data_IF_186701756114
#
_entry.id   IF_186701756114
#
_cell.length_a   1.000
_cell.length_b   1.000
_cell.length_c   1.000
_cell.angle_alpha   90.00
_cell.angle_beta   90.00
_cell.angle_gamma   90.00
#
_symmetry.space_group_name_H-M   'P 1'
#
loop_
_entity.id
_entity.type
_entity.pdbx_description
1 polymer ?
#
# COMPACT_ATOMS: atom_id res chain seq x y z
N UNK A 1 5.14 -22.26 -63.97
CA UNK A 1 4.69 -21.21 -63.07
C UNK A 1 3.98 -21.46 -61.69
N UNK A 2 5.22 -21.10 -60.68
CA UNK A 2 4.46 -21.54 -59.29
C UNK A 2 4.58 -20.38 -58.90
N UNK A 3 2.90 -20.17 -57.96
CA UNK A 3 2.74 -19.04 -57.50
C UNK A 3 2.51 -19.43 -55.80
N UNK A 4 3.85 -18.86 -55.26
CA UNK A 4 3.67 -19.20 -53.74
C UNK A 4 2.48 -18.32 -52.85
N UNK A 5 1.84 -18.92 -52.16
CA UNK A 5 0.84 -18.11 -51.36
C UNK A 5 1.27 -17.65 -49.96
N UNK A 6 1.81 -16.57 -49.75
CA UNK A 6 1.70 -16.03 -48.23
C UNK A 6 0.37 -16.19 -47.89
N UNK A 7 0.36 -17.20 -47.00
CA UNK A 7 -0.43 -16.74 -45.69
C UNK A 7 0.15 -16.02 -44.74
N UNK A 8 -0.95 -14.52 -44.22
CA UNK A 8 -0.31 -14.08 -43.29
C UNK A 8 -1.51 -14.34 -42.45
N UNK A 9 -0.18 -15.08 -41.17
CA UNK A 9 -1.51 -15.02 -39.95
C UNK A 9 -1.40 -13.85 -39.09
N UNK A 10 -2.55 -12.90 -39.27
CA UNK A 10 -2.73 -12.02 -38.48
C UNK A 10 -3.34 -12.89 -36.77
N UNK A 11 -2.32 -12.53 -36.18
CA UNK A 11 -2.15 -12.72 -34.51
C UNK A 11 -3.11 -11.59 -33.81
N UNK A 12 -4.39 -11.79 -33.09
CA UNK A 12 -4.70 -11.08 -32.33
C UNK A 12 -4.16 -10.12 -31.65
N UNK A 13 -3.78 -9.38 -31.50
CA UNK A 13 -3.03 -8.08 -30.23
C UNK A 13 -4.00 -7.63 -29.16
N UNK A 14 -4.51 -8.77 -28.28
CA UNK A 14 -5.29 -8.95 -27.41
C UNK A 14 -4.54 -7.59 -26.19
N UNK A 15 -4.91 -6.35 -26.87
CA UNK A 15 -4.46 -5.04 -25.61
C UNK A 15 -5.50 -5.64 -24.33
N UNK A 16 -4.84 -5.89 -23.19
CA UNK A 16 -5.43 -5.47 -21.86
C UNK A 16 -5.87 -4.39 -21.73
N UNK A 17 -6.86 -3.99 -22.36
CA UNK A 17 -7.19 -2.57 -21.17
C UNK A 17 -6.75 -2.47 -20.22
N UNK A 18 -5.71 -1.39 -19.07
CA UNK A 18 -6.12 -1.37 -18.15
C UNK A 18 -7.44 -1.15 -17.24
N UNK A 19 -7.34 -2.44 -16.29
CA UNK A 19 -8.58 -2.23 -15.10
C UNK A 19 -8.87 -1.79 -14.09
N UNK A 20 -9.56 -1.11 -13.78
CA UNK A 20 -9.61 -0.47 -12.32
C UNK A 20 -10.78 -1.31 -11.88
N UNK A 21 -10.98 -1.93 -10.47
CA UNK A 21 -11.76 -2.25 -9.97
C UNK A 21 -12.54 -1.83 -8.77
N UNK A 22 -13.25 -2.43 -8.37
CA UNK A 22 -14.36 -1.90 -7.35
C UNK A 22 -14.35 -2.90 -5.77
N UNK A 23 -14.16 -2.26 -4.62
CA UNK A 23 -13.98 -3.09 -3.44
C UNK A 23 -14.90 -1.98 -2.83
N UNK A 24 -15.92 -2.76 -2.18
CA UNK A 24 -16.49 -2.27 -0.82
C UNK A 24 -16.05 -2.52 0.28
N UNK A 25 -15.67 -1.25 1.50
CA UNK A 25 -15.32 -1.28 2.37
C UNK A 25 -15.64 -0.14 3.34
N UNK A 26 -16.80 -0.16 4.59
CA UNK A 26 -17.06 0.74 5.28
C UNK A 26 -18.11 1.38 5.19
N UNK A 27 -19.13 0.84 4.06
CA UNK A 27 -19.95 1.20 2.97
C UNK A 27 -19.67 2.26 2.22
N UNK A 28 -19.09 2.21 1.42
CA UNK A 28 -18.07 3.45 0.61
C UNK A 28 -17.54 2.19 -0.84
N UNK A 29 -17.57 2.82 -1.76
CA UNK A 29 -17.03 1.96 -3.01
C UNK A 29 -15.52 2.64 -3.12
N UNK A 30 -14.63 2.09 -3.10
CA UNK A 30 -13.32 2.41 -3.14
C UNK A 30 -12.97 1.82 -4.60
N UNK A 31 -12.06 2.15 -5.21
CA UNK A 31 -11.07 2.07 -6.28
C UNK A 31 -9.71 1.22 -6.13
N UNK A 32 -9.03 0.33 -7.18
CA UNK A 32 -7.97 -0.09 -6.95
C UNK A 32 -7.71 -0.52 -8.99
N UNK A 33 -6.47 -0.14 -8.88
CA UNK A 33 -6.04 -0.86 -10.18
C UNK A 33 -5.09 -2.20 -9.57
N UNK A 34 -5.21 -3.05 -10.20
CA UNK A 34 -4.47 -4.63 -10.18
C UNK A 34 -3.23 -5.10 -11.51
N UNK A 35 -2.07 -4.99 -10.96
CA UNK A 35 -1.40 -5.52 -12.05
C UNK A 35 -0.61 -6.78 -11.53
N UNK A 36 -0.62 -7.90 -12.63
CA UNK A 36 0.45 -9.12 -12.46
C UNK A 36 1.00 -9.61 -13.82
N UNK A 37 2.04 -10.21 -13.89
CA UNK A 37 2.47 -10.63 -15.02
C UNK A 37 1.57 -12.18 -15.43
N UNK A 38 1.29 -12.21 -17.10
CA UNK A 38 0.72 -13.52 -17.10
C UNK A 38 0.67 -14.90 -16.59
N UNK A 39 2.14 -15.06 -15.87
CA UNK A 39 2.42 -16.24 -15.50
C UNK A 39 2.72 -16.30 -14.66
N UNK A 40 2.36 -15.49 -13.64
CA UNK A 40 1.89 -15.21 -11.71
C UNK A 40 1.66 -16.65 -11.09
N UNK A 41 3.37 -16.91 -10.36
CA UNK A 41 2.87 -18.19 -9.76
C UNK A 41 2.09 -18.21 -8.60
N UNK A 42 1.13 -19.21 -8.01
CA UNK A 42 0.12 -19.17 -6.57
C UNK A 42 1.53 -18.64 -5.57
N UNK A 43 1.23 -18.38 -4.74
CA UNK A 43 2.24 -18.14 -3.35
C UNK A 43 3.26 -16.46 -4.03
N UNK A 44 2.73 -16.01 -5.03
CA UNK A 44 3.69 -15.21 -5.92
C UNK A 44 3.74 -13.38 -4.58
N UNK A 45 4.50 -12.98 -4.54
CA UNK A 45 4.70 -11.35 -3.63
C UNK A 45 3.71 -10.58 -4.06
N UNK A 46 2.98 -9.76 -3.58
CA UNK A 46 1.97 -8.56 -3.26
C UNK A 46 2.46 -7.25 -3.12
N UNK A 47 2.63 -6.10 -3.76
CA UNK A 47 3.09 -5.24 -3.50
C UNK A 47 1.99 -4.05 -3.87
N UNK A 48 1.76 -2.93 -2.71
CA UNK A 48 0.74 -2.01 -2.80
C UNK A 48 1.39 -0.39 -2.94
N UNK A 49 1.44 -0.12 -4.16
CA UNK A 49 1.80 1.43 -4.14
C UNK A 49 0.87 2.62 -4.13
N UNK A 50 0.96 3.13 -3.00
CA UNK A 50 0.00 4.42 -2.93
C UNK A 50 0.52 5.81 -3.87
N UNK A 51 -0.69 6.65 -4.38
CA UNK A 51 -0.20 8.17 -4.96
C UNK A 51 -0.13 8.76 -3.95
N UNK A 52 0.42 9.81 -4.02
CA UNK A 52 0.90 11.51 -3.65
C UNK A 52 -0.41 12.16 -3.42
N UNK A 53 -0.81 13.07 -2.19
CA UNK A 53 -2.17 14.27 -2.33
C UNK A 53 -2.03 14.56 -3.89
N UNK A 54 -3.31 14.81 -4.13
CA UNK A 54 -4.02 15.24 -5.17
C UNK A 54 -3.50 14.51 -6.58
N UNK A 55 -3.06 12.98 -6.11
CA UNK A 55 -2.93 11.94 -7.37
C UNK A 55 -3.81 10.97 -7.71
N UNK A 56 -3.82 9.68 -8.25
CA UNK A 56 -4.62 9.08 -8.63
C UNK A 56 -3.79 7.76 -8.63
N UNK A 57 -4.46 6.48 -8.81
CA UNK A 57 -3.69 5.28 -9.05
C UNK A 57 -3.33 5.07 -10.27
N UNK A 58 -4.32 5.55 -11.41
CA UNK A 58 -3.62 5.47 -12.27
C UNK A 58 -2.07 6.50 -12.84
N UNK A 59 -2.03 7.35 -12.18
CA UNK A 59 -0.69 8.23 -12.08
C UNK A 59 0.25 7.78 -11.50
N UNK A 60 0.21 7.22 -10.47
CA UNK A 60 1.34 6.48 -9.53
C UNK A 60 1.69 5.17 -9.99
N UNK A 61 0.74 4.21 -11.03
CA UNK A 61 1.13 3.37 -11.47
C UNK A 61 2.19 4.00 -13.13
N UNK A 62 1.57 4.77 -13.95
CA UNK A 62 2.61 5.40 -14.83
C UNK A 62 3.69 5.81 -14.54
N UNK A 63 4.13 6.51 -13.17
CA UNK A 63 5.17 6.98 -12.82
C UNK A 63 6.25 6.41 -11.84
N UNK A 64 6.03 5.18 -11.54
CA UNK A 64 6.91 4.44 -10.66
C UNK A 64 7.54 3.39 -11.29
N UNK A 65 6.48 2.94 -12.50
CA UNK A 65 7.40 1.73 -13.23
C UNK A 65 7.52 0.65 -12.54
N UNK A 66 6.46 0.27 -11.53
CA UNK A 66 6.62 -1.13 -11.11
C UNK A 66 6.44 -2.39 -11.86
N UNK A 67 5.31 -1.94 -12.95
CA UNK A 67 4.86 -3.17 -13.45
C UNK A 67 5.88 -3.75 -14.14
N UNK A 68 6.79 -3.03 -14.28
CA UNK A 68 8.07 -3.35 -15.52
C UNK A 68 8.93 -5.05 -14.40
N UNK A 69 8.66 -4.09 -12.67
CA UNK A 69 9.79 -4.29 -11.91
C UNK A 69 8.96 -6.23 -11.83
N UNK A 70 7.68 -6.15 -11.55
CA UNK A 70 6.80 -7.05 -11.24
C UNK A 70 7.05 -7.72 -12.26
N UNK A 71 6.86 -7.93 -13.81
CA UNK A 71 7.50 -8.60 -14.51
C UNK A 71 8.69 -9.45 -14.69
N UNK A 72 9.28 -8.71 -14.04
CA UNK A 72 11.06 -9.12 -14.08
C UNK A 72 11.00 -9.85 -12.87
N UNK A 73 10.50 -9.89 -12.12
CA UNK A 73 10.30 -10.60 -10.47
C UNK A 73 9.48 -10.99 -9.79
N UNK A 74 8.39 -11.54 -10.85
CA UNK A 74 7.42 -12.43 -10.47
C UNK A 74 6.51 -11.82 -9.48
N UNK A 75 5.97 -10.57 -8.83
CA UNK A 75 4.86 -10.44 -8.27
C UNK A 75 4.07 -9.94 -8.43
N UNK A 76 3.03 -9.82 -8.30
CA UNK A 76 1.48 -8.57 -8.25
C UNK A 76 1.86 -7.50 -7.37
N UNK A 77 1.08 -6.58 -8.03
CA UNK A 77 1.02 -4.51 -7.73
C UNK A 77 -0.33 -4.46 -7.40
N UNK A 78 -0.97 -3.58 -6.62
CA UNK A 78 -2.10 -3.24 -6.24
C UNK A 78 -1.75 -1.77 -6.05
N UNK A 79 -2.64 -1.12 -7.23
CA UNK A 79 -2.50 0.57 -6.91
C UNK A 79 -3.95 0.81 -6.17
N UNK A 80 -3.79 1.46 -5.35
CA UNK A 80 -5.18 1.34 -4.19
C UNK A 80 -5.66 2.87 -4.50
N UNK A 81 -6.78 3.25 -4.77
CA UNK A 81 -7.26 4.96 -4.91
C UNK A 81 -7.81 5.18 -3.69
N UNK A 82 -6.96 6.57 -3.09
CA UNK A 82 -7.41 7.40 -1.86
C UNK A 82 -8.67 7.71 -2.44
N UNK A 83 -9.65 8.89 -1.33
CA UNK A 83 -11.10 8.97 -1.34
C UNK A 83 -10.59 10.86 -2.01
N UNK A 84 -11.68 11.06 -2.70
CA UNK A 84 -11.56 12.81 -2.56
C UNK A 84 -12.21 13.44 -1.47
N UNK A 85 -11.46 14.97 -1.05
CA UNK A 85 -11.65 15.61 -0.51
C UNK A 85 -12.56 16.46 -0.64
N UNK A 86 -13.40 17.69 -0.09
CA UNK A 86 -14.33 18.52 -0.57
C UNK A 86 -13.80 19.43 -1.49
N UNK A 87 -12.46 19.35 -1.97
CA UNK A 87 -11.96 20.21 -3.18
C UNK A 87 -11.65 19.35 -4.37
N UNK A 88 -12.33 17.99 -4.11
CA UNK A 88 -12.21 16.97 -5.23
C UNK A 88 -10.48 16.45 -5.17
N UNK A 89 -9.92 16.61 -3.96
CA UNK A 89 -8.48 16.56 -4.22
C UNK A 89 -8.14 14.97 -3.91
N UNK A 90 -7.90 13.93 -4.62
CA UNK A 90 -7.48 12.42 -4.14
C UNK A 90 -6.56 12.40 -2.41
N UNK A 91 -6.50 11.68 -1.88
CA UNK A 91 -6.09 12.02 -0.52
C UNK A 91 -6.17 10.71 0.34
N UNK A 92 -5.29 10.44 1.24
CA UNK A 92 -5.37 9.49 1.98
C UNK A 92 -4.86 10.18 3.44
N UNK A 93 -6.40 9.50 4.68
CA UNK A 93 -6.95 10.43 5.46
C UNK A 93 -5.89 9.77 6.73
N UNK A 94 -4.50 10.55 6.74
CA UNK A 94 -3.40 10.58 7.70
C UNK A 94 -3.25 11.50 8.65
N UNK A 95 -4.58 12.44 8.73
CA UNK A 95 -4.35 13.01 10.03
C UNK A 95 -3.87 14.55 9.69
N UNK A 96 -4.11 14.57 8.13
CA UNK A 96 -3.50 16.33 8.12
C UNK A 96 -5.35 17.05 8.98
N UNK A 97 -4.32 18.60 9.30
CA UNK A 97 -5.19 19.73 10.34
C UNK A 97 -6.40 19.84 8.93
N UNK A 98 -6.20 20.27 8.08
CA UNK A 98 -7.05 20.69 6.43
C UNK A 98 -7.61 19.68 6.58
N UNK A 99 -7.92 18.23 7.04
CA UNK A 99 -9.04 17.39 6.44
C UNK A 99 -10.02 16.89 8.40
N UNK A 100 -9.76 18.26 9.07
CA UNK A 100 -9.99 17.63 10.23
C UNK A 100 -11.37 17.08 10.28
N UNK A 101 -11.91 15.69 10.79
CA UNK A 101 -13.33 15.92 10.51
C UNK A 101 -13.54 14.23 10.11
N UNK A 102 -12.67 14.42 9.10
CA UNK A 102 -12.65 13.27 8.19
C UNK A 102 -12.61 11.72 8.75
N UNK A 103 -13.39 10.68 8.82
CA UNK A 103 -13.46 9.81 9.19
C UNK A 103 -12.81 8.41 8.28
N UNK A 104 -12.99 8.95 6.92
CA UNK A 104 -12.44 7.81 6.01
C UNK A 104 -11.44 6.80 6.64
N UNK A 105 -11.50 5.42 6.86
CA UNK A 105 -11.04 4.67 7.34
C UNK A 105 -9.61 3.77 6.30
N UNK A 106 -8.90 4.62 5.97
CA UNK A 106 -7.67 3.93 4.91
C UNK A 106 -6.94 2.69 5.54
N UNK A 107 -6.54 3.04 6.51
CA UNK A 107 -5.83 1.27 7.01
C UNK A 107 -6.86 0.63 6.66
N UNK A 108 -8.14 0.39 7.52
CA UNK A 108 -8.85 -0.65 7.27
C UNK A 108 -8.98 -1.31 5.79
N UNK A 109 -9.17 0.00 4.79
CA UNK A 109 -9.36 -0.53 3.63
C UNK A 109 -8.79 -1.01 3.04
N UNK A 110 -6.64 -0.51 3.27
CA UNK A 110 -5.96 -1.32 2.46
C UNK A 110 -5.39 -2.70 3.33
N UNK A 111 -5.80 -2.50 4.78
CA UNK A 111 -5.91 -4.17 5.31
C UNK A 111 -6.69 -5.04 4.37
N UNK A 112 -7.99 -4.86 4.40
CA UNK A 112 -8.93 -5.54 4.29
C UNK A 112 -9.04 -5.97 2.55
N UNK A 113 -8.43 -5.07 1.30
CA UNK A 113 -8.18 -4.86 0.36
C UNK A 113 -6.97 -5.99 0.50
N UNK A 114 -5.82 -6.04 0.72
CA UNK A 114 -4.57 -6.95 0.64
C UNK A 114 -5.22 -8.52 1.41
N UNK A 115 -5.65 -8.77 2.52
CA UNK A 115 -6.67 -10.22 2.47
C UNK A 115 -7.54 -10.63 1.38
N UNK A 116 -7.90 -9.25 0.57
CA UNK A 116 -8.78 -9.82 -0.77
C UNK A 116 -8.01 -10.15 -1.89
N UNK A 117 -7.27 -9.73 -1.92
CA UNK A 117 -5.98 -9.48 -3.22
C UNK A 117 -5.35 -11.18 -2.74
N UNK A 118 -5.32 -11.28 -2.05
CA UNK A 118 -4.49 -12.41 -1.42
C UNK A 118 -5.35 -13.66 -1.56
N UNK A 119 -6.27 -13.94 -1.18
CA UNK A 119 -7.75 -15.11 -1.21
C UNK A 119 -7.58 -15.39 -2.56
N UNK A 120 -8.19 -13.53 -3.48
CA UNK A 120 -8.66 -13.58 -4.75
C UNK A 120 -7.62 -14.24 -5.61
N UNK A 121 -6.57 -14.17 -5.84
CA UNK A 121 -5.76 -14.45 -6.67
C UNK A 121 -4.15 -15.16 -6.27
N UNK A 122 -4.74 -16.25 -5.00
CA UNK A 122 -3.69 -17.19 -4.11
C UNK A 122 -2.21 -16.33 -4.28
N UNK A 123 -2.19 -15.17 -3.59
CA UNK A 123 -0.60 -14.62 -3.36
C UNK A 123 -0.48 -14.64 -2.05
N UNK A 124 0.84 -14.53 -1.73
CA UNK A 124 1.17 -14.65 -0.38
C UNK A 124 0.90 -13.91 0.78
N UNK A 125 0.68 -14.39 1.94
CA UNK A 125 0.30 -13.51 3.23
C UNK A 125 1.76 -13.04 3.36
N UNK A 126 2.69 -13.93 3.20
CA UNK A 126 3.66 -13.32 4.16
C UNK A 126 4.43 -12.37 3.52
N UNK A 127 4.59 -12.65 2.29
CA UNK A 127 5.16 -12.05 0.77
C UNK A 127 4.74 -10.43 0.53
N UNK A 128 3.42 -9.52 1.47
CA UNK A 128 2.81 -8.81 1.20
C UNK A 128 4.26 -7.65 1.63
N UNK A 129 4.16 -6.11 0.36
CA UNK A 129 4.72 -5.42 0.94
C UNK A 129 4.10 -3.97 0.84
N UNK A 130 4.42 -2.90 1.30
CA UNK A 130 3.57 -1.41 1.00
C UNK A 130 5.04 -0.56 0.86
N UNK A 131 4.45 0.37 -0.18
CA UNK A 131 4.86 1.48 -0.83
C UNK A 131 3.99 2.64 -0.91
N UNK A 132 4.87 3.98 -1.29
CA UNK A 132 3.68 5.34 -1.71
C UNK A 132 4.64 6.51 -1.57
N UNK A 133 4.11 7.39 -2.38
CA UNK A 133 4.82 8.67 -2.31
C UNK A 133 4.09 9.82 -1.75
N UNK A 134 4.93 10.15 -0.87
CA UNK A 134 4.27 11.82 -0.06
C UNK A 134 3.60 11.43 0.89
N UNK A 135 1.98 12.05 0.56
CA UNK A 135 0.99 11.28 1.27
C UNK A 135 0.87 10.25 1.55
N UNK A 136 1.20 8.90 0.28
CA UNK A 136 0.87 7.94 0.36
C UNK A 136 2.44 7.18 0.89
N UNK A 137 3.37 7.69 1.33
CA UNK A 137 4.80 7.38 2.04
C UNK A 137 4.15 7.58 3.56
N UNK A 138 3.59 8.44 3.90
CA UNK A 138 2.77 8.91 5.50
C UNK A 138 1.70 8.09 5.55
N UNK A 139 0.72 7.19 4.29
CA UNK A 139 0.02 6.32 4.70
C UNK A 139 1.20 4.97 4.72
N UNK A 140 1.77 5.10 4.14
CA UNK A 140 2.88 3.79 4.66
C UNK A 140 3.54 3.70 6.50
N UNK A 141 3.96 4.99 6.36
CA UNK A 141 4.45 4.81 7.97
C UNK A 141 3.23 4.79 8.99
N UNK A 142 2.01 5.41 8.73
CA UNK A 142 0.57 5.07 9.55
C UNK A 142 0.52 3.31 9.51
N UNK A 143 0.74 2.71 8.50
CA UNK A 143 0.26 1.28 8.55
C UNK A 143 1.26 0.53 9.20
N UNK A 144 2.72 0.94 9.12
CA UNK A 144 4.03 0.66 9.75
C UNK A 144 3.60 0.37 11.94
N UNK A 145 2.50 1.80 11.63
CA UNK A 145 2.46 1.95 13.22
C UNK A 145 1.36 1.13 13.94
N UNK A 146 -0.06 1.06 12.66
CA UNK A 146 -1.58 0.80 13.73
C UNK A 146 -1.07 -0.76 13.14
N UNK A 147 -0.71 -1.14 11.65
CA UNK A 147 -0.91 -2.73 11.40
C UNK A 147 0.67 -3.41 10.65
N UNK A 148 1.56 -3.46 12.58
CA UNK A 148 2.85 -3.62 11.54
C UNK A 148 3.04 -5.21 11.05
N UNK A 149 1.93 -6.06 11.45
CA UNK A 149 1.93 -7.55 11.21
C UNK A 149 1.32 -7.85 10.10
N UNK A 150 0.58 -6.86 9.63
CA UNK A 150 0.02 -7.14 8.00
C UNK A 150 0.83 -7.41 6.93
N UNK A 151 1.70 -6.45 7.24
CA UNK A 151 2.90 -6.08 6.08
C UNK A 151 4.33 -6.79 5.98
N UNK A 152 4.93 -7.16 5.12
CA UNK A 152 6.70 -7.83 5.95
C UNK A 152 7.54 -6.91 5.49
N UNK A 153 7.68 -6.12 4.70
CA UNK A 153 7.84 -4.24 4.96
C UNK A 153 7.31 -3.51 4.78
N UNK A 154 7.57 -1.96 4.39
CA UNK A 154 7.44 -1.10 4.06
C UNK A 154 8.73 0.19 3.80
N UNK A 155 8.20 0.69 2.55
CA UNK A 155 9.14 1.42 1.95
C UNK A 155 8.71 2.49 1.48
N UNK A 156 8.66 3.63 2.32
CA UNK A 156 8.09 5.21 2.14
C UNK A 156 8.47 6.07 1.34
N UNK A 157 8.51 6.85 0.55
CA UNK A 157 9.09 7.83 -0.45
C UNK A 157 8.86 9.04 -0.08
N UNK A 158 9.63 9.90 -0.02
CA UNK A 158 9.40 11.29 0.34
C UNK A 158 8.00 11.73 1.51
N UNK A 159 7.47 10.73 2.17
CA UNK A 159 6.38 11.16 3.20
C UNK A 159 7.16 11.34 4.63
N UNK A 160 6.21 11.98 5.22
CA UNK A 160 6.73 11.66 6.93
C UNK A 160 6.42 11.05 7.90
N UNK A 161 6.45 11.34 9.59
CA UNK A 161 5.76 10.68 10.61
C UNK A 161 4.88 11.40 11.19
N UNK A 162 3.65 12.44 10.54
CA UNK A 162 2.84 13.28 11.29
C UNK A 162 1.91 12.81 12.98
N UNK A 163 2.61 13.92 13.77
CA UNK A 163 2.30 13.27 15.30
C UNK A 163 0.86 13.04 15.47
N UNK A 164 0.11 13.41 14.87
CA UNK A 164 -1.57 13.74 14.58
C UNK A 164 -2.16 12.25 13.69
N UNK A 165 -1.24 11.51 13.07
CA UNK A 165 -1.54 10.83 11.91
C UNK A 165 -1.40 9.51 13.05
N UNK A 166 -0.56 9.49 14.57
CA UNK A 166 0.39 8.35 15.43
C UNK A 166 -1.47 8.11 15.92
N UNK A 167 -2.48 8.44 16.64
CA UNK A 167 -3.06 9.08 17.16
C UNK A 167 -3.66 7.65 17.70
N UNK A 168 -4.49 6.91 17.29
CA UNK A 168 -4.74 5.50 17.61
C UNK A 168 -3.97 4.70 18.71
N UNK A 169 -2.38 4.55 18.21
CA UNK A 169 -2.19 4.19 19.54
C UNK A 169 -1.71 5.42 20.55
N UNK A 170 -1.20 6.24 19.92
CA UNK A 170 -0.64 6.98 20.77
C UNK A 170 -1.39 7.97 22.33
N UNK A 171 -2.51 7.93 21.70
CA UNK A 171 -3.82 8.95 22.30
C UNK A 171 -3.57 8.01 24.04
N UNK A 172 -3.54 6.70 23.88
CA UNK A 172 -3.79 6.04 24.21
C UNK A 172 -2.26 6.14 25.45
N UNK A 173 -1.09 6.31 25.16
CA UNK A 173 -0.17 7.10 26.02
C UNK A 173 0.09 7.91 26.49
N UNK A 174 -0.37 9.05 25.35
CA UNK A 174 -0.30 10.58 26.03
C UNK A 174 -1.40 10.91 26.73
N UNK A 175 -2.75 10.32 26.82
CA UNK A 175 -3.31 11.18 27.95
C UNK A 175 -3.15 10.20 29.26
N UNK A 176 -2.46 8.75 28.70
CA UNK A 176 -1.91 7.89 30.02
C UNK A 176 -0.83 9.12 30.94
N UNK A 177 0.00 9.69 30.13
CA UNK A 177 1.32 10.56 30.27
C UNK A 177 0.49 12.11 31.36
N UNK A 178 -0.80 12.47 30.84
CA UNK A 178 -1.43 13.50 31.53
C UNK A 178 -1.84 13.12 32.80
N UNK A 179 -2.42 11.75 33.27
CA UNK A 179 -3.10 11.45 33.85
C UNK A 179 -2.37 10.58 35.27
N UNK A 180 -0.72 9.98 34.98
CA UNK A 180 -0.04 9.48 35.58
C UNK A 180 -0.37 8.06 36.25
N UNK A 181 -0.97 7.36 34.96
CA UNK A 181 -1.41 6.05 35.59
C UNK A 181 -0.68 4.86 34.63
N UNK A 182 0.54 5.23 34.32
CA UNK A 182 1.38 4.17 33.86
C UNK A 182 2.81 3.84 34.72
N UNK A 183 3.52 2.73 34.97
CA UNK A 183 3.99 2.39 35.53
C UNK A 183 5.63 2.58 34.65
N UNK A 184 7.00 3.04 35.26
CA UNK A 184 8.18 3.20 34.18
C UNK A 184 8.22 1.92 32.97
N UNK A 185 8.11 0.81 33.78
CA UNK A 185 7.90 -0.51 32.83
C UNK A 185 7.06 -0.77 31.73
N UNK A 186 6.13 -0.42 32.35
CA UNK A 186 4.92 0.16 30.08
C UNK A 186 5.13 0.79 29.45
N UNK A 187 6.17 2.46 30.15
CA UNK A 187 6.52 3.32 29.37
C UNK A 187 7.85 2.19 28.50
N UNK A 188 8.29 1.79 28.73
CA UNK A 188 9.94 1.17 28.09
C UNK A 188 9.50 -0.32 27.30
N UNK A 189 8.45 -0.76 27.06
CA UNK A 189 7.50 -1.53 26.21
C UNK A 189 6.70 -0.97 24.85
N UNK A 190 6.79 0.19 25.28
CA UNK A 190 6.45 0.61 24.04
C UNK A 190 7.23 1.39 23.03
N UNK A 191 8.76 1.48 23.85
CA UNK A 191 9.95 2.01 23.23
C UNK A 191 11.02 1.13 22.65
N UNK A 192 10.39 -0.78 23.00
CA UNK A 192 11.34 -1.42 22.64
C UNK A 192 10.84 -2.03 21.49
N UNK A 193 10.43 -1.59 21.29
CA UNK A 193 10.28 -2.20 19.64
C UNK A 193 11.46 -2.37 18.82
N UNK A 194 12.02 -1.56 19.19
CA UNK A 194 13.50 -1.27 17.76
C UNK A 194 14.76 -0.91 18.45
N UNK A 195 15.12 -2.32 19.28
CA UNK A 195 16.11 -3.25 19.86
C UNK A 195 15.80 -4.55 19.73
N UNK A 196 16.52 -4.41 18.12
CA UNK A 196 16.56 -6.17 17.74
C UNK A 196 16.83 -6.50 16.19
N UNK A 197 17.79 -5.24 15.95
CA UNK A 197 18.69 -5.07 14.14
C UNK A 197 19.76 -4.73 14.77
N UNK A 198 20.60 -5.86 15.23
CA UNK A 198 22.09 -5.43 14.84
C UNK A 198 22.51 -5.15 13.53
N UNK A 199 23.56 -4.28 13.14
CA UNK A 199 23.95 -4.46 11.51
C UNK A 199 24.38 -5.15 10.80
N UNK A 200 24.46 -5.77 9.63
CA UNK A 200 24.89 -7.01 9.22
C UNK A 200 26.55 -6.47 9.64
N UNK A 201 27.43 -7.46 10.11
CA UNK A 201 28.99 -7.29 10.90
C UNK A 201 29.44 -7.57 9.09
N UNK A 202 30.32 -6.67 8.54
CA UNK A 202 30.95 -6.78 7.21
C UNK A 202 32.38 -7.57 7.87
N UNK A 203 32.53 -9.08 7.26
CA UNK A 203 33.84 -9.45 7.19
C UNK A 203 34.40 -9.70 5.97
N UNK A 204 35.64 -9.04 5.81
CA UNK A 204 36.59 -8.94 5.31
C UNK A 204 37.57 -9.90 5.85
#
# INVERSE_FOLDING_TARGET
>A
MNKLLIISLFFPIIGFSQQTFNFSHNGLNREYIYYAPADIQPDAPLVFVAHGFTGSAQGIMNYCGMNAVADENGFAVCYPQGTSDSWGDNFWNVGYNFHSGVTVDDVGFIVSLASYLQSTYELSSENTFFTGMSNGGELCYLLACEVPDVFRAFAPVAGTITPNGLTKRTTGIYENKKSGTLSQNEMDSALVGNEGLEPPTSSL
#
